data_IF_346797746083
#
_entry.id   IF_346797746083
#
_cell.length_a   1.000
_cell.length_b   1.000
_cell.length_c   1.000
_cell.angle_alpha   90.00
_cell.angle_beta   90.00
_cell.angle_gamma   90.00
#
_symmetry.space_group_name_H-M   'P 1'
#
loop_
_entity.id
_entity.type
_entity.pdbx_description
1 polymer ?
#
# COMPACT_ATOMS: atom_id res chain seq x y z
N UNK A 1 24.64 -11.41 2.95
CA UNK A 1 24.43 -11.09 2.02
C UNK A 1 23.38 -10.18 2.14
N UNK A 2 24.43 -9.00 1.18
CA UNK A 2 22.80 -7.71 1.55
C UNK A 2 22.46 -7.46 0.76
N UNK A 3 21.24 -6.72 0.77
CA UNK A 3 20.10 -6.92 0.11
C UNK A 3 19.82 -5.09 0.00
N UNK A 4 19.17 -4.95 -0.76
CA UNK A 4 18.52 -3.27 -1.08
C UNK A 4 17.13 -3.75 -0.98
N UNK A 5 16.56 -2.91 -0.30
CA UNK A 5 14.85 -2.65 -0.49
C UNK A 5 14.48 -1.55 -1.49
N UNK A 6 14.02 -1.37 -2.47
CA UNK A 6 14.00 0.03 -3.91
C UNK A 6 12.62 0.68 -3.93
N UNK A 7 12.26 1.52 -4.58
CA UNK A 7 11.28 2.05 -4.61
C UNK A 7 11.85 3.34 -5.81
N UNK A 8 11.33 2.16 -6.93
CA UNK A 8 11.73 3.05 -8.15
C UNK A 8 11.20 3.97 -8.61
N UNK A 9 9.84 4.44 -8.16
CA UNK A 9 9.07 5.61 -8.34
C UNK A 9 8.64 6.03 -7.16
N UNK A 10 8.70 5.83 -6.05
CA UNK A 10 8.21 6.88 -4.79
C UNK A 10 9.40 7.35 -4.41
N UNK A 11 9.28 9.25 -4.88
CA UNK A 11 10.05 9.62 -3.80
C UNK A 11 9.15 9.49 -2.07
N UNK A 12 10.20 8.97 -1.43
CA UNK A 12 9.83 9.20 0.20
C UNK A 12 9.65 10.14 0.20
N UNK A 13 8.86 11.34 0.22
CA UNK A 13 8.57 12.75 0.77
C UNK A 13 9.52 13.09 1.79
N UNK A 14 9.46 14.25 2.37
CA UNK A 14 10.41 14.88 3.44
C UNK A 14 9.38 14.69 4.62
N UNK A 15 8.17 14.37 4.69
CA UNK A 15 6.75 13.71 4.78
C UNK A 15 6.61 12.15 5.31
N UNK A 16 6.91 11.37 6.11
CA UNK A 16 7.01 10.53 7.03
C UNK A 16 5.48 10.16 7.11
N UNK A 17 4.90 11.05 7.09
CA UNK A 17 3.18 10.81 7.61
C UNK A 17 2.24 9.68 6.55
N UNK A 18 3.00 9.89 4.93
CA UNK A 18 2.08 9.64 4.18
C UNK A 18 1.99 8.24 4.15
N UNK A 19 1.10 7.61 3.96
CA UNK A 19 0.78 5.86 4.20
C UNK A 19 1.48 5.29 3.09
N UNK A 20 2.17 5.89 1.93
CA UNK A 20 2.99 4.74 1.06
C UNK A 20 4.40 5.40 1.56
N UNK A 21 4.77 6.30 2.42
CA UNK A 21 6.04 5.86 2.98
C UNK A 21 6.03 4.56 4.14
N UNK A 22 4.99 5.18 4.98
CA UNK A 22 4.66 4.13 5.68
C UNK A 22 4.91 2.49 5.43
N UNK A 23 4.31 2.49 4.28
CA UNK A 23 4.13 1.36 3.87
C UNK A 23 5.66 0.56 3.29
N UNK A 24 6.33 1.49 3.05
CA UNK A 24 7.57 1.16 2.39
C UNK A 24 8.63 0.97 4.08
N UNK A 25 8.64 1.73 4.97
CA UNK A 25 9.20 1.78 5.85
C UNK A 25 8.54 0.23 6.66
N UNK A 26 7.80 -0.25 7.04
CA UNK A 26 6.81 -1.56 7.52
C UNK A 26 7.40 -2.81 6.37
N UNK A 27 7.65 -2.56 5.19
CA UNK A 27 7.87 -4.08 4.70
C UNK A 27 9.92 -4.12 5.04
N UNK A 28 10.07 -2.81 5.24
CA UNK A 28 11.59 -2.72 5.45
C UNK A 28 11.68 -3.31 7.05
N UNK A 29 10.97 -2.84 7.88
CA UNK A 29 11.12 -3.05 9.27
C UNK A 29 10.91 -4.69 9.19
N UNK A 30 9.68 -5.26 8.42
CA UNK A 30 9.58 -6.40 8.26
C UNK A 30 10.88 -7.41 7.88
N UNK A 31 11.57 -7.03 6.84
CA UNK A 31 12.32 -8.07 6.15
C UNK A 31 13.73 -8.01 6.72
N UNK A 32 13.72 -6.94 7.74
CA UNK A 32 14.67 -6.66 9.02
C UNK A 32 14.28 -8.12 10.44
N UNK A 33 13.47 -7.62 10.66
CA UNK A 33 12.86 -8.83 11.49
C UNK A 33 13.20 -9.79 11.41
N UNK A 34 12.93 -10.25 9.21
CA UNK A 34 13.32 -11.81 9.24
C UNK A 34 14.80 -12.00 9.16
N UNK A 35 15.62 -11.44 9.62
CA UNK A 35 16.84 -11.59 9.89
C UNK A 35 17.37 -10.99 8.24
N UNK A 36 16.68 -10.23 7.46
CA UNK A 36 17.52 -9.88 6.08
C UNK A 36 18.22 -8.68 6.50
N UNK A 37 19.85 -8.87 5.79
CA UNK A 37 20.99 -7.46 6.24
C UNK A 37 20.23 -6.66 5.47
N UNK A 38 19.92 -5.27 5.11
CA UNK A 38 18.81 -4.71 4.16
C UNK A 38 19.09 -3.47 4.38
N UNK A 39 19.54 -2.45 3.30
CA UNK A 39 19.63 -1.36 2.50
C UNK A 39 18.57 -0.98 2.01
N UNK A 40 17.91 0.50 2.50
CA UNK A 40 16.54 0.37 2.33
C UNK A 40 16.97 2.09 1.39
N UNK A 41 17.05 1.68 0.47
CA UNK A 41 16.75 3.18 -1.12
C UNK A 41 14.99 3.90 -1.24
N UNK A 42 15.04 4.51 -0.56
CA UNK A 42 13.42 4.89 -0.51
C UNK A 42 14.07 6.56 -0.43
N UNK A 43 14.77 7.18 -0.69
CA UNK A 43 14.83 8.71 -0.18
C UNK A 43 14.98 9.53 -1.25
N UNK A 44 14.30 10.57 -1.24
CA UNK A 44 14.22 11.90 -2.36
C UNK A 44 15.88 12.38 -2.36
N UNK A 45 16.48 12.32 -1.78
CA UNK A 45 17.68 13.08 -1.01
C UNK A 45 19.14 12.24 -1.32
N UNK A 46 18.68 10.90 -1.49
CA UNK A 46 19.81 9.99 -1.13
C UNK A 46 19.29 8.57 -1.80
N UNK A 47 19.47 8.30 -2.81
CA UNK A 47 19.95 6.90 -4.23
C UNK A 47 21.10 6.04 -4.32
N UNK A 48 20.16 4.78 -4.22
CA UNK A 48 21.98 3.86 -4.79
C UNK A 48 21.99 4.56 -5.95
N UNK A 49 23.04 4.81 -6.18
CA UNK A 49 24.00 4.65 -7.57
C UNK A 49 24.31 3.53 -8.72
N UNK A 50 24.50 2.48 -7.94
CA UNK A 50 24.66 0.66 -8.65
C UNK A 50 24.07 0.16 -7.92
N UNK A 51 22.57 -0.30 -8.05
CA UNK A 51 21.93 -1.28 -7.45
C UNK A 51 22.35 -2.97 -8.01
N UNK A 52 23.78 -3.04 -8.32
CA UNK A 52 24.84 -4.33 -8.67
C UNK A 52 25.64 -4.06 -7.55
N UNK A 53 25.53 -3.42 -6.94
CA UNK A 53 26.18 -3.64 -5.20
C UNK A 53 25.78 -4.72 -4.57
N UNK A 54 24.36 -5.49 -4.83
CA UNK A 54 23.86 -5.61 -3.96
C UNK A 54 23.77 -7.42 -4.84
N UNK A 55 23.35 -8.63 -3.86
CA UNK A 55 22.93 -9.48 -5.02
C UNK A 55 21.56 -9.71 -4.92
N UNK A 56 20.50 -9.14 -4.36
CA UNK A 56 19.25 -9.32 -3.69
C UNK A 56 18.67 -8.01 -3.75
N UNK A 57 17.13 -7.63 -4.79
CA UNK A 57 16.78 -6.63 -4.50
C UNK A 57 15.06 -6.91 -4.16
N UNK A 58 14.85 -6.36 -3.02
CA UNK A 58 13.27 -6.30 -2.63
C UNK A 58 12.51 -5.13 -3.16
N UNK A 59 11.45 -5.42 -4.37
CA UNK A 59 11.11 -4.03 -4.75
C UNK A 59 10.22 -3.54 -4.15
N UNK A 60 9.59 -2.20 -3.96
CA UNK A 60 8.56 -1.87 -3.55
C UNK A 60 7.75 -0.86 -4.65
N UNK A 61 6.57 -1.37 -5.37
CA UNK A 61 6.37 -0.69 -6.39
C UNK A 61 5.73 0.76 -6.24
N UNK A 62 5.15 0.89 -5.00
CA UNK A 62 4.09 1.82 -4.38
C UNK A 62 2.90 1.65 -5.61
N UNK A 63 1.75 2.68 -5.10
CA UNK A 63 0.79 2.93 -5.80
C UNK A 63 1.01 4.17 -6.88
N UNK A 64 0.50 3.65 -8.04
CA UNK A 64 0.40 4.38 -8.85
C UNK A 64 1.75 5.61 -9.73
N UNK A 65 2.32 4.36 -9.77
CA UNK A 65 3.29 5.29 -10.55
C UNK A 65 2.96 6.52 -11.76
N UNK A 66 2.08 6.43 -12.29
CA UNK A 66 0.92 7.43 -13.22
C UNK A 66 1.08 8.83 -12.34
N UNK A 67 0.87 8.53 -11.27
CA UNK A 67 0.36 9.93 -10.54
C UNK A 67 1.72 10.58 -9.91
N UNK A 68 3.07 9.51 -9.82
CA UNK A 68 3.96 9.76 -9.44
C UNK A 68 4.45 11.31 -10.44
N UNK A 69 4.90 10.69 -11.44
CA UNK A 69 5.45 11.03 -12.63
C UNK A 69 4.37 12.53 -13.22
N UNK A 70 2.99 12.60 -13.13
CA UNK A 70 2.12 13.85 -13.22
C UNK A 70 2.82 14.61 -11.96
N UNK A 71 2.83 14.33 -10.82
CA UNK A 71 2.97 15.14 -9.74
C UNK A 71 5.16 15.70 -9.75
N UNK A 72 5.48 15.24 -10.53
CA UNK A 72 7.29 15.38 -10.80
C UNK A 72 7.11 15.69 -12.56
N UNK A 73 6.32 16.73 -12.95
CA UNK A 73 6.22 17.25 -14.16
C UNK A 73 6.36 16.01 -15.80
N UNK A 74 6.04 14.59 -15.32
CA UNK A 74 6.18 13.59 -16.41
C UNK A 74 7.21 13.57 -16.59
N UNK A 75 7.74 12.51 -18.06
CA UNK A 75 8.69 12.22 -18.71
C UNK A 75 9.76 13.03 -18.78
N UNK A 76 8.92 14.53 -19.03
CA UNK A 76 10.46 15.15 -19.07
C UNK A 76 11.03 16.17 -17.81
N UNK A 77 10.62 16.09 -16.63
CA UNK A 77 11.01 16.61 -15.90
C UNK A 77 11.25 15.23 -14.38
N UNK A 78 10.97 14.27 -14.17
CA UNK A 78 10.87 13.54 -13.26
C UNK A 78 12.22 13.33 -12.71
N UNK A 79 12.39 13.38 -11.29
CA UNK A 79 13.88 13.99 -10.83
C UNK A 79 14.21 12.05 -10.41
N UNK A 80 13.74 11.44 -10.29
CA UNK A 80 14.47 10.30 -9.66
C UNK A 80 14.64 9.34 -11.10
N UNK A 81 14.71 9.90 -12.48
CA UNK A 81 15.09 8.80 -13.94
C UNK A 81 16.18 8.14 -13.47
N UNK A 82 16.95 8.84 -13.35
CA UNK A 82 18.86 7.80 -12.61
C UNK A 82 18.33 6.88 -11.50
N UNK A 83 17.70 7.15 -10.53
CA UNK A 83 17.70 6.15 -9.61
C UNK A 83 16.95 5.30 -10.54
N UNK A 84 15.84 5.21 -11.57
CA UNK A 84 14.78 4.34 -12.13
C UNK A 84 16.25 3.77 -13.42
N UNK A 85 16.74 4.49 -13.79
CA UNK A 85 17.53 3.93 -15.09
C UNK A 85 18.99 2.69 -13.81
N UNK A 86 19.32 2.93 -12.79
CA UNK A 86 19.97 2.14 -12.35
C UNK A 86 18.95 1.40 -11.63
N UNK A 87 18.11 1.28 -11.31
CA UNK A 87 16.93 0.16 -10.98
C UNK A 87 16.86 -0.74 -12.39
N UNK A 88 16.82 -0.60 -13.52
CA UNK A 88 16.78 -0.92 -14.64
C UNK A 88 17.90 -1.82 -15.02
N UNK A 89 18.92 -1.23 -14.83
CA UNK A 89 20.13 -2.39 -14.71
C UNK A 89 20.41 -3.41 -13.76
N UNK A 90 19.43 -3.89 -12.81
CA UNK A 90 19.94 -4.86 -11.91
C UNK A 90 20.02 -5.82 -11.99
N UNK A 91 21.01 -6.82 -12.06
CA UNK A 91 21.21 -8.35 -12.13
C UNK A 91 21.08 -9.18 -11.53
N UNK A 92 20.92 -8.84 -10.23
CA UNK A 92 20.57 -9.91 -9.20
C UNK A 92 19.51 -10.49 -9.44
N UNK A 93 18.57 -10.93 -8.05
CA UNK A 93 17.93 -12.10 -7.52
C UNK A 93 16.68 -10.65 -7.02
N UNK A 94 15.48 -10.80 -7.66
CA UNK A 94 14.43 -9.79 -7.10
C UNK A 94 13.41 -10.57 -6.97
N UNK A 95 12.93 -9.55 -5.75
CA UNK A 95 11.54 -10.18 -4.81
C UNK A 95 10.64 -8.89 -5.03
N UNK A 96 9.51 -9.27 -5.55
CA UNK A 96 8.64 -8.05 -5.16
C UNK A 96 7.58 -8.14 -3.93
N UNK A 97 7.30 -7.25 -3.26
CA UNK A 97 6.32 -6.85 -2.12
C UNK A 97 4.83 -6.43 -2.16
N UNK A 98 4.58 -7.49 -3.39
CA UNK A 98 3.22 -7.05 -3.57
C UNK A 98 2.93 -8.43 -4.67
N UNK A 99 1.47 -9.22 -4.41
CA UNK A 99 1.13 -10.28 -5.10
C UNK A 99 1.40 -10.28 -6.05
N UNK A 100 1.35 -9.43 -7.21
CA UNK A 100 1.58 -9.35 -8.35
C UNK A 100 2.54 -7.88 -8.80
N UNK A 101 3.41 -8.80 -9.33
CA UNK A 101 4.38 -7.14 -10.16
C UNK A 101 3.50 -7.25 -11.05
N UNK A 102 3.37 -5.67 -11.30
CA UNK A 102 2.13 -4.25 -11.71
C UNK A 102 3.15 -4.39 -13.35
N UNK A 103 2.04 -5.12 -14.14
CA UNK A 103 2.24 -4.04 -15.49
C UNK A 103 2.56 -2.59 -15.96
N UNK A 104 3.13 -1.90 -14.41
CA UNK A 104 3.55 -0.78 -14.44
C UNK A 104 4.42 -0.28 -15.91
N UNK A 105 5.45 -1.45 -15.46
CA UNK A 105 6.76 -0.94 -16.68
C UNK A 105 6.48 -0.97 -17.91
N UNK A 106 5.80 -2.25 -18.57
CA UNK A 106 5.22 -2.42 -20.03
C UNK A 106 4.07 -0.57 -20.49
N UNK A 107 3.61 -0.58 -19.30
CA UNK A 107 3.05 1.17 -19.68
C UNK A 107 3.68 1.98 -19.61
N UNK A 108 4.66 2.09 -18.97
CA UNK A 108 5.69 3.50 -18.68
C UNK A 108 6.64 3.44 -20.47
N UNK A 109 6.90 2.17 -20.64
CA UNK A 109 7.94 2.02 -21.67
C UNK A 109 7.15 2.42 -22.74
N UNK A 110 5.42 1.91 -22.90
CA UNK A 110 4.28 2.63 -23.88
C UNK A 110 4.36 4.13 -24.13
N UNK A 111 4.41 4.88 -22.77
CA UNK A 111 4.64 5.97 -22.71
C UNK A 111 5.92 6.85 -23.32
N UNK A 112 7.11 6.78 -23.09
CA UNK A 112 8.27 6.82 -23.69
C UNK A 112 8.30 6.43 -25.07
N UNK A 113 7.94 5.25 -25.53
CA UNK A 113 7.66 4.91 -26.55
C UNK A 113 7.15 6.14 -27.65
N UNK A 114 5.58 5.93 -27.14
CA UNK A 114 4.41 7.48 -27.98
C UNK A 114 5.29 8.66 -27.45
N UNK A 115 5.98 8.78 -26.82
CA UNK A 115 6.69 10.46 -26.68
C UNK A 115 7.38 10.30 -27.71
N UNK A 116 8.30 9.69 -28.06
CA UNK A 116 9.46 9.55 -28.70
C UNK A 116 8.77 9.56 -30.35
N UNK A 117 8.28 8.72 -30.73
CA UNK A 117 7.31 8.85 -31.61
C UNK A 117 6.78 9.65 -32.23
N UNK A 118 6.12 11.26 -31.37
CA UNK A 118 5.65 12.03 -31.15
C UNK A 118 6.55 13.20 -31.15
N UNK A 119 6.99 13.01 -31.35
CA UNK A 119 8.89 13.94 -31.14
C UNK A 119 8.19 14.79 -29.45
N UNK A 120 8.04 14.32 -28.70
CA UNK A 120 7.69 15.43 -27.60
C UNK A 120 8.96 15.02 -26.72
N UNK A 121 9.24 16.08 -26.19
CA UNK A 121 10.07 16.74 -24.75
C UNK A 121 9.70 15.15 -23.95
N UNK A 122 11.07 15.36 -23.69
CA UNK A 122 11.42 13.82 -22.64
C UNK A 122 12.96 13.95 -22.08
N UNK A 123 12.99 13.64 -21.08
CA UNK A 123 14.15 13.27 -20.54
C UNK A 123 14.98 12.37 -21.33
N UNK A 124 16.19 12.96 -21.85
CA UNK A 124 17.01 11.98 -22.56
C UNK A 124 17.40 9.78 -21.92
N UNK A 125 17.52 10.60 -20.55
CA UNK A 125 18.00 9.39 -19.82
C UNK A 125 16.49 8.22 -19.81
N UNK A 126 15.45 8.57 -20.04
CA UNK A 126 14.37 7.30 -20.61
C UNK A 126 14.44 6.63 -21.46
N UNK A 127 15.72 6.98 -22.54
CA UNK A 127 15.76 6.43 -23.49
C UNK A 127 17.55 4.93 -23.25
N UNK A 128 17.77 5.15 -22.16
CA UNK A 128 19.00 4.79 -21.50
C UNK A 128 18.63 3.79 -20.98
N UNK A 129 17.25 3.26 -20.51
CA UNK A 129 16.31 2.57 -19.40
C UNK A 129 16.41 1.09 -20.23
N UNK A 130 16.89 0.09 -19.38
CA UNK A 130 17.31 -1.37 -19.55
C UNK A 130 16.05 -1.95 -19.26
N UNK A 131 15.07 -1.59 -20.93
CA UNK A 131 13.26 -2.00 -20.77
C UNK A 131 13.56 -3.67 -20.87
N UNK A 132 14.01 -4.42 -21.36
CA UNK A 132 14.39 -5.38 -21.48
C UNK A 132 14.65 -6.50 -20.19
N UNK A 133 15.48 -5.79 -19.52
CA UNK A 133 15.88 -6.32 -18.26
C UNK A 133 14.57 -5.97 -16.89
N UNK A 134 14.36 -4.99 -17.18
CA UNK A 134 13.18 -4.80 -16.77
C UNK A 134 11.70 -5.99 -16.43
N UNK A 135 11.53 -6.13 -17.46
CA UNK A 135 10.58 -7.14 -18.45
C UNK A 135 11.03 -8.51 -17.47
N UNK A 136 12.30 -8.55 -18.02
CA UNK A 136 13.14 -10.19 -17.13
C UNK A 136 12.73 -10.10 -15.41
N UNK A 137 13.08 -9.00 -14.94
CA UNK A 137 12.81 -8.77 -13.35
C UNK A 137 11.60 -8.76 -12.93
N UNK A 138 10.38 -8.34 -14.00
CA UNK A 138 8.96 -8.67 -13.86
C UNK A 138 8.51 -9.91 -14.07
N UNK A 139 9.01 -10.84 -14.57
CA UNK A 139 9.03 -12.36 -15.33
C UNK A 139 9.55 -13.02 -14.19
N UNK A 140 10.36 -12.84 -13.73
CA UNK A 140 11.61 -13.95 -12.84
C UNK A 140 11.08 -13.14 -11.24
N UNK A 141 10.32 -12.29 -10.70
CA UNK A 141 10.43 -11.67 -9.01
C UNK A 141 9.93 -12.71 -8.80
N UNK A 142 10.28 -13.02 -7.55
CA UNK A 142 9.42 -13.80 -6.38
C UNK A 142 8.67 -13.29 -5.62
N UNK A 143 7.21 -13.64 -5.50
CA UNK A 143 6.69 -13.06 -4.52
C UNK A 143 7.02 -13.26 -3.19
N UNK A 144 7.71 -11.96 -1.86
CA UNK A 144 8.68 -12.43 -0.28
C UNK A 144 7.36 -12.86 -0.14
N UNK A 145 5.90 -12.74 -0.10
CA UNK A 145 4.71 -12.12 1.03
C UNK A 145 4.56 -14.16 1.36
N UNK A 146 5.01 -15.13 0.67
CA UNK A 146 4.91 -16.47 1.07
C UNK A 146 5.74 -16.96 2.35
N UNK A 147 6.98 -15.93 2.02
CA UNK A 147 8.69 -16.16 2.92
C UNK A 147 8.52 -15.85 4.37
N UNK A 148 7.63 -14.16 4.26
CA UNK A 148 7.64 -13.61 5.04
C UNK A 148 6.34 -14.21 6.08
N UNK A 149 5.31 -15.17 5.68
CA UNK A 149 4.18 -15.35 6.21
C UNK A 149 4.39 -16.96 6.82
N UNK A 150 5.31 -17.07 7.11
CA UNK A 150 5.90 -18.36 7.35
C UNK A 150 6.98 -18.61 8.72
N UNK A 151 7.03 -16.64 9.22
CA UNK A 151 7.87 -16.07 9.94
C UNK A 151 6.93 -16.28 11.18
N UNK A 152 6.23 -15.39 10.43
CA UNK A 152 4.87 -14.50 11.89
C UNK A 152 3.54 -15.14 11.66
N UNK A 153 3.25 -15.83 13.39
CA UNK A 153 2.08 -16.07 13.74
C UNK A 153 0.51 -15.38 13.58
N UNK A 154 1.00 -14.04 12.94
CA UNK A 154 0.08 -12.72 13.14
C UNK A 154 -0.09 -12.23 11.86
N UNK A 155 -1.27 -12.09 10.78
CA UNK A 155 -1.18 -11.51 9.95
C UNK A 155 -2.70 -10.27 9.63
N UNK A 156 -2.25 -9.28 9.19
CA UNK A 156 -3.13 -8.38 8.89
C UNK A 156 -2.80 -8.35 7.52
N UNK A 157 -4.99 -8.04 7.39
CA UNK A 157 -5.12 -7.95 5.30
C UNK A 157 -5.87 -6.77 5.19
N UNK A 158 -5.63 -5.81 4.28
CA UNK A 158 -6.99 -6.00 3.93
C UNK A 158 -6.70 -4.32 2.35
N UNK A 159 -7.10 -3.89 2.44
CA UNK A 159 -7.60 -2.04 1.36
C UNK A 159 -6.33 -1.48 1.66
N UNK A 160 -5.82 -0.14 1.48
CA UNK A 160 -5.00 0.74 1.36
C UNK A 160 -4.73 1.47 3.15
N UNK A 161 -5.93 0.96 3.28
CA UNK A 161 -6.17 1.83 5.20
C UNK A 161 -5.48 0.58 6.28
N UNK A 162 -5.18 -0.82 5.61
CA UNK A 162 -4.66 -1.75 5.98
C UNK A 162 -3.43 -1.26 6.76
N UNK A 163 -2.91 -0.65 6.41
CA UNK A 163 -1.56 -0.09 6.53
C UNK A 163 -1.45 0.45 8.58
N UNK A 164 -2.93 0.85 8.49
CA UNK A 164 -3.07 1.42 10.34
C UNK A 164 -3.23 0.32 10.88
N UNK A 165 -3.11 -0.50 10.48
CA UNK A 165 -3.20 -2.54 11.56
C UNK A 165 -1.86 -2.50 12.26
N UNK A 166 -0.89 -2.30 11.45
CA UNK A 166 0.81 -2.43 11.37
C UNK A 166 0.67 -2.60 12.69
N UNK A 167 1.97 -3.60 13.81
CA UNK A 167 2.84 -3.90 14.65
C UNK A 167 3.43 -4.35 14.62
N UNK A 168 4.68 -4.79 15.18
CA UNK A 168 6.01 -5.71 15.23
C UNK A 168 5.14 -7.03 15.67
N UNK A 169 5.84 -8.02 14.98
CA UNK A 169 5.88 -9.29 14.90
C UNK A 169 4.51 -10.11 14.33
N UNK A 170 3.37 -8.82 13.48
CA UNK A 170 2.55 -8.89 12.79
C UNK A 170 3.33 -8.81 11.24
N UNK A 171 2.49 -9.64 10.44
CA UNK A 171 2.52 -9.20 9.06
C UNK A 171 1.49 -8.50 8.39
N UNK A 172 2.09 -6.98 7.93
CA UNK A 172 0.51 -6.16 7.30
C UNK A 172 0.95 -6.37 5.66
N UNK A 173 -0.11 -6.61 5.29
CA UNK A 173 -0.36 -6.42 3.62
C UNK A 173 -1.72 -5.97 3.33
N UNK A 174 -1.10 -4.57 2.99
CA UNK A 174 -2.15 -3.66 2.29
C UNK A 174 -2.38 -3.47 0.79
N UNK A 175 -3.52 -3.91 0.45
CA UNK A 175 -3.44 -3.93 -1.37
C UNK A 175 -4.50 -3.20 -1.56
N UNK A 176 -4.02 -1.78 -2.30
CA UNK A 176 -4.46 -0.66 -2.41
C UNK A 176 -5.31 -1.00 -3.76
N UNK A 177 -6.43 -0.33 -4.04
CA UNK A 177 -7.85 -0.22 -4.79
C UNK A 177 -8.32 -1.53 -4.58
N UNK A 178 -8.13 -1.93 -3.59
CA UNK A 178 -8.43 -3.78 -3.38
C UNK A 178 -9.89 -3.03 -2.35
N UNK A 179 -11.32 -3.28 -3.48
CA UNK A 179 -12.44 -3.45 -2.77
C UNK A 179 -12.90 -4.55 -1.71
N UNK A 180 -14.12 -4.44 -0.68
CA UNK A 180 -14.39 -5.54 -0.26
C UNK A 180 -14.95 -6.76 -1.23
N UNK A 181 -15.57 -6.15 -1.84
CA UNK A 181 -16.54 -6.91 -2.52
C UNK A 181 -15.83 -7.36 -3.58
N UNK A 182 -14.14 -6.91 -4.41
CA UNK A 182 -13.41 -7.75 -5.02
C UNK A 182 -12.60 -8.99 -4.37
N UNK A 183 -12.26 -8.62 -2.79
CA UNK A 183 -11.47 -9.26 -2.36
C UNK A 183 -12.79 -10.79 -2.30
N UNK A 184 -13.73 -10.35 -1.72
CA UNK A 184 -14.65 -11.68 -1.64
C UNK A 184 -15.05 -12.61 -2.33
N UNK A 185 -14.80 -11.76 -4.19
CA UNK A 185 -14.53 -12.74 -5.23
C UNK A 185 -13.98 -13.40 -5.61
N UNK A 186 -12.01 -13.30 -5.15
CA UNK A 186 -11.14 -13.82 -4.97
C UNK A 186 -11.55 -15.07 -3.73
N UNK A 187 -12.09 -14.71 -2.73
CA UNK A 187 -12.17 -15.33 -1.25
C UNK A 187 -10.62 -14.86 -0.46
N UNK A 188 -11.20 -14.73 0.69
CA UNK A 188 -10.30 -13.97 1.70
C UNK A 188 -9.20 -15.25 1.91
N UNK A 189 -9.72 -16.45 1.93
CA UNK A 189 -8.62 -17.62 1.97
C UNK A 189 -7.23 -17.34 0.82
N UNK A 190 -7.92 -17.16 0.06
CA UNK A 190 -6.05 -16.99 -1.11
C UNK A 190 -5.54 -15.79 -0.69
N UNK A 191 -5.49 -14.49 0.16
CA UNK A 191 -4.53 -14.01 0.44
C UNK A 191 -3.68 -14.77 1.09
N UNK A 192 -4.32 -15.72 2.50
CA UNK A 192 -3.22 -16.59 3.33
C UNK A 192 -3.00 -18.10 2.25
N UNK A 193 -3.61 -18.80 1.71
CA UNK A 193 -3.47 -20.29 1.05
C UNK A 193 -1.41 -20.28 1.16
N UNK A 194 -1.02 -19.25 0.36
CA UNK A 194 0.41 -19.73 0.02
C UNK A 194 1.00 -20.01 1.26
N UNK A 195 0.42 -19.70 2.98
CA UNK A 195 1.12 -20.46 3.62
C UNK A 195 0.84 -21.74 4.54
N UNK A 196 1.72 -22.24 4.87
CA UNK A 196 1.63 -23.90 5.04
C UNK A 196 1.63 -24.02 6.70
N UNK A 197 1.11 -22.88 7.58
CA UNK A 197 1.32 -23.06 9.02
C UNK A 197 -0.20 -22.18 9.43
N UNK A 198 -0.46 -22.80 10.67
CA UNK A 198 -1.57 -22.03 11.24
C UNK A 198 -1.17 -20.39 11.83
N UNK A 199 -2.18 -19.44 11.31
CA UNK A 199 -1.90 -18.32 11.89
C UNK A 199 -2.96 -18.48 13.40
N UNK A 200 -1.93 -17.77 14.54
CA UNK A 200 -2.99 -17.59 15.55
C UNK A 200 -3.80 -16.20 15.73
N UNK A 201 -3.54 -15.45 14.67
CA UNK A 201 -4.43 -14.29 14.11
C UNK A 201 -4.13 -13.49 13.30
N UNK A 202 -5.83 -13.28 12.41
CA UNK A 202 -5.49 -12.99 11.34
C UNK A 202 -6.85 -11.76 11.32
N UNK A 203 -6.50 -10.46 11.15
CA UNK A 203 -7.06 -9.31 10.88
C UNK A 203 -7.39 -8.90 9.00
N UNK A 204 -8.39 -8.66 9.18
CA UNK A 204 -9.03 -8.16 7.92
C UNK A 204 -9.69 -6.53 8.07
N UNK A 205 -9.21 -5.61 7.13
CA UNK A 205 -9.62 -4.42 6.91
C UNK A 205 -9.91 -4.01 5.21
N UNK A 206 -11.06 -4.30 5.15
CA UNK A 206 -11.55 -3.91 4.11
C UNK A 206 -13.02 -3.16 3.95
N UNK A 207 -13.29 -2.51 3.31
CA UNK A 207 -14.70 -2.05 2.74
C UNK A 207 -14.63 -0.04 2.82
N UNK A 208 -13.59 0.56 3.42
CA UNK A 208 -13.04 2.03 3.13
C UNK A 208 -13.81 1.95 1.85
N UNK A 209 -13.62 1.82 1.08
CA UNK A 209 -13.68 1.80 -0.63
C UNK A 209 -15.33 2.12 -1.02
N UNK A 210 -15.27 0.57 -0.41
CA UNK A 210 -17.24 0.00 -0.88
C UNK A 210 -18.55 1.11 -0.18
N UNK A 211 -18.02 1.47 1.15
CA UNK A 211 -18.62 2.58 1.79
C UNK A 211 -18.77 3.88 1.54
N UNK A 212 -17.39 4.24 0.69
CA UNK A 212 -17.49 5.69 -0.02
C UNK A 212 -17.96 6.02 -1.24
N UNK A 213 -17.73 5.09 -2.25
CA UNK A 213 -17.97 4.93 -3.70
C UNK A 213 -19.23 4.00 -4.02
N UNK A 214 -19.35 2.81 -3.54
CA UNK A 214 -19.88 1.59 -4.28
C UNK A 214 -21.08 1.88 -3.70
N UNK A 215 -21.59 1.37 -2.23
CA UNK A 215 -22.64 0.83 -1.42
C UNK A 215 -23.84 1.93 -2.16
N UNK A 216 -23.63 3.39 -1.79
CA UNK A 216 -25.14 4.32 -2.30
C UNK A 216 -25.50 3.92 -3.59
N UNK A 217 -24.82 3.47 -4.68
CA UNK A 217 -24.91 3.36 -5.86
C UNK A 217 -25.75 2.21 -6.35
N UNK A 218 -25.89 1.10 -5.01
CA UNK A 218 -26.83 0.13 -5.44
C UNK A 218 -28.61 0.35 -5.61
N UNK A 219 -29.24 -0.09 -6.23
CA UNK A 219 -30.86 -0.05 -5.82
C UNK A 219 -31.57 0.20 -4.43
N UNK A 220 -30.96 -0.88 -3.57
CA UNK A 220 -30.78 -0.86 -2.35
C UNK A 220 -29.80 -0.72 -1.88
N UNK A 221 -29.27 0.28 -1.22
CA UNK A 221 -27.88 0.79 -0.97
C UNK A 221 -28.22 -0.23 0.68
N UNK A 222 -29.35 -0.34 1.82
CA UNK A 222 -29.02 -1.13 2.73
C UNK A 222 -29.50 -2.56 3.10
N UNK A 223 -30.15 -3.20 1.85
CA UNK A 223 -29.70 -4.65 1.53
C UNK A 223 -28.30 -5.29 0.93
N UNK A 224 -27.92 -4.12 -0.21
CA UNK A 224 -26.45 -4.72 -0.61
C UNK A 224 -25.29 -4.44 0.71
N UNK A 225 -25.57 -3.35 1.48
CA UNK A 225 -24.52 -3.30 2.70
C UNK A 225 -25.07 -4.72 3.81
N UNK A 226 -25.91 -5.00 3.90
CA UNK A 226 -26.02 -6.27 4.67
C UNK A 226 -25.40 -7.55 4.27
N UNK A 227 -25.66 -7.54 2.74
CA UNK A 227 -25.28 -9.23 1.87
C UNK A 227 -24.27 -8.78 2.08
N UNK A 228 -22.79 -7.75 1.47
CA UNK A 228 -21.77 -7.40 1.88
C UNK A 228 -20.95 -8.07 2.92
N UNK A 229 -21.48 -7.70 3.80
CA UNK A 229 -21.24 -8.06 5.51
C UNK A 229 -21.48 -9.32 5.67
N UNK A 230 -23.03 -9.74 5.31
CA UNK A 230 -22.68 -11.34 5.25
C UNK A 230 -22.07 -12.23 5.17
N UNK A 231 -21.64 -11.57 3.60
CA UNK A 231 -20.79 -12.32 2.90
C UNK A 231 -19.26 -12.45 3.62
N UNK A 232 -19.12 -10.91 3.88
CA UNK A 232 -17.44 -11.12 4.51
C UNK A 232 -16.79 -11.69 5.52
N UNK A 233 -18.61 -11.56 6.77
CA UNK A 233 -18.31 -12.47 8.27
C UNK A 233 -18.14 -13.88 7.34
N UNK A 234 -18.74 -14.52 6.75
CA UNK A 234 -18.86 -15.84 6.51
C UNK A 234 -17.57 -16.17 5.96
N UNK A 235 -16.76 -15.21 5.16
CA UNK A 235 -15.52 -16.03 4.31
C UNK A 235 -14.50 -15.70 5.67
N UNK A 236 -14.63 -14.78 6.67
CA UNK A 236 -13.96 -14.46 7.96
C UNK A 236 -13.70 -15.73 9.00
N UNK A 237 -15.22 -16.34 8.83
CA UNK A 237 -15.36 -17.58 9.78
C UNK A 237 -14.72 -18.49 9.55
N UNK A 238 -15.15 -18.69 7.61
CA UNK A 238 -14.35 -20.19 6.91
C UNK A 238 -12.46 -20.15 7.38
N UNK A 239 -12.17 -18.41 7.28
CA UNK A 239 -11.01 -18.77 7.58
C UNK A 239 -10.36 -18.72 8.81
N UNK A 240 -10.90 -18.67 10.47
CA UNK A 240 -10.97 -18.90 11.60
C UNK A 240 -10.94 -20.04 11.40
N UNK A 241 -11.85 -20.84 10.76
CA UNK A 241 -12.02 -22.35 11.05
C UNK A 241 -10.96 -23.20 9.92
N UNK A 242 -10.48 -22.57 8.80
CA UNK A 242 -9.29 -23.39 8.38
C UNK A 242 -7.96 -23.40 8.95
N UNK A 243 -7.96 -22.27 9.61
CA UNK A 243 -6.53 -21.75 10.11
C UNK A 243 -6.54 -21.87 11.98
N UNK A 244 -7.33 -22.34 12.24
CA UNK A 244 -7.62 -22.88 13.97
C UNK A 244 -7.18 -21.81 14.97
N UNK A 245 -7.75 -20.13 13.93
CA UNK A 245 -7.16 -18.53 14.51
C UNK A 245 -8.28 -17.91 14.81
N UNK A 246 -8.44 -17.04 15.66
CA UNK A 246 -8.84 -15.54 15.88
C UNK A 246 -9.31 -14.51 14.57
N UNK A 247 -10.26 -14.58 14.10
CA UNK A 247 -10.57 -13.25 13.29
C UNK A 247 -10.70 -12.22 14.17
N UNK A 248 -10.51 -11.35 13.49
CA UNK A 248 -10.49 -9.62 13.93
C UNK A 248 -10.85 -9.10 12.42
N UNK A 249 -12.09 -8.04 12.61
CA UNK A 249 -12.86 -7.28 11.46
C UNK A 249 -12.39 -6.01 12.21
N UNK A 250 -11.80 -4.76 11.26
CA UNK A 250 -12.39 -3.54 11.76
C UNK A 250 -12.90 -2.60 11.52
N UNK A 251 -13.21 -1.82 12.37
CA UNK A 251 -14.46 -1.11 12.05
C UNK A 251 -13.62 0.02 11.29
N UNK A 252 -14.60 0.53 9.78
CA UNK A 252 -14.22 1.71 9.48
C UNK A 252 -13.77 2.80 9.17
N UNK A 253 -13.11 3.77 8.67
CA UNK A 253 -12.97 4.99 9.28
C UNK A 253 -13.90 5.36 8.56
N UNK A 254 -14.38 6.87 9.77
CA UNK A 254 -15.42 7.87 9.66
C UNK A 254 -15.18 8.35 7.85
N UNK A 255 -16.35 8.79 8.00
CA UNK A 255 -16.31 9.63 6.60
C UNK A 255 -15.72 11.22 6.29
N UNK A 256 -14.60 11.47 5.48
CA UNK A 256 -14.26 12.46 5.51
C UNK A 256 -15.32 13.73 4.85
N UNK A 257 -14.89 15.06 5.15
CA UNK A 257 -15.20 16.35 4.44
C UNK A 257 -15.99 16.26 3.31
N UNK A 258 -16.99 16.53 2.37
CA UNK A 258 -17.57 16.62 1.41
C UNK A 258 -16.09 17.78 0.53
N UNK A 259 -15.57 18.86 1.42
CA UNK A 259 -14.72 19.38 0.49
C UNK A 259 -13.79 18.50 -0.31
N UNK A 260 -13.59 17.47 0.01
CA UNK A 260 -12.26 16.44 -0.79
C UNK A 260 -12.79 16.88 -1.66
N UNK A 261 -11.54 16.58 -2.53
CA UNK A 261 -11.28 16.91 -3.84
C UNK A 261 -11.85 15.58 -4.74
N UNK A 262 -12.30 15.89 -6.18
CA UNK A 262 -13.07 14.90 -6.87
C UNK A 262 -11.94 14.04 -7.12
N UNK A 263 -11.59 12.71 -7.51
CA UNK A 263 -10.40 11.88 -7.65
C UNK A 263 -9.92 12.21 -9.29
N UNK A 264 -8.88 12.27 -9.13
CA UNK A 264 -8.27 12.69 -10.57
C UNK A 264 -7.63 11.43 -10.82
N UNK A 265 -7.92 10.52 -10.77
CA UNK A 265 -7.25 8.98 -11.02
C UNK A 265 -8.17 7.84 -10.61
N UNK A 266 -8.16 6.72 -11.12
CA UNK A 266 -8.39 5.72 -11.09
C UNK A 266 -10.18 5.89 -11.95
N UNK A 267 -10.64 4.43 -11.31
CA UNK A 267 -11.91 4.19 -11.73
C UNK A 267 -13.12 5.52 -11.67
N UNK A 268 -13.27 5.84 -10.32
CA UNK A 268 -14.08 7.12 -10.02
C UNK A 268 -13.06 8.71 -10.75
N UNK A 269 -12.26 8.29 -11.58
CA UNK A 269 -11.89 9.64 -12.05
C UNK A 269 -12.77 10.81 -12.18
N UNK A 270 -12.82 12.01 -11.86
CA UNK A 270 -13.70 12.90 -12.26
C UNK A 270 -14.90 13.19 -12.24
N UNK A 271 -15.38 12.19 -11.25
CA UNK A 271 -17.14 11.60 -10.91
C UNK A 271 -17.00 12.17 -9.24
N UNK A 272 -18.04 13.35 -9.16
CA UNK A 272 -18.65 13.40 -7.95
C UNK A 272 -18.58 12.11 -7.17
N UNK A 273 -18.33 12.23 -5.73
CA UNK A 273 -19.31 11.29 -4.57
C UNK A 273 -20.79 11.14 -4.87
N UNK A 274 -20.87 9.83 -4.71
CA UNK A 274 -22.36 9.86 -5.00
C UNK A 274 -23.16 9.62 -3.62
N UNK A 275 -24.47 10.51 -3.40
CA UNK A 275 -24.89 10.94 -2.07
C UNK A 275 -23.98 11.98 -1.28
N UNK A 276 -24.60 12.22 -0.40
CA UNK A 276 -23.95 12.89 0.74
C UNK A 276 -22.93 12.53 1.52
N UNK A 277 -22.45 13.05 2.41
CA UNK A 277 -21.60 12.75 3.58
C UNK A 277 -22.30 11.75 4.40
N UNK A 278 -23.49 12.23 5.21
CA UNK A 278 -24.27 11.79 5.81
C UNK A 278 -24.71 10.70 5.31
N UNK A 279 -25.46 10.09 4.10
CA UNK A 279 -25.94 8.90 3.79
C UNK A 279 -24.26 8.18 3.74
N UNK A 280 -23.16 8.19 3.34
CA UNK A 280 -22.22 7.37 3.68
C UNK A 280 -21.71 6.76 4.78
N UNK A 281 -21.60 8.38 6.02
CA UNK A 281 -21.74 7.41 6.97
C UNK A 281 -22.56 6.93 7.86
N UNK A 282 -23.93 7.08 7.51
CA UNK A 282 -24.66 6.02 7.84
C UNK A 282 -24.44 4.69 7.01
N UNK A 283 -24.16 4.43 6.21
CA UNK A 283 -24.09 3.11 5.16
C UNK A 283 -22.56 2.70 6.00
N UNK A 284 -21.45 3.42 6.59
CA UNK A 284 -21.05 2.99 7.48
C UNK A 284 -21.25 2.45 8.61
N UNK A 285 -21.81 3.08 9.58
CA UNK A 285 -22.46 2.88 11.31
C UNK A 285 -23.47 1.53 10.62
N UNK A 286 -24.17 1.55 9.53
CA UNK A 286 -25.02 0.12 9.26
C UNK A 286 -23.93 -1.16 9.30
N UNK A 287 -22.87 -0.78 8.33
CA UNK A 287 -21.76 -1.68 7.70
C UNK A 287 -21.35 -2.17 9.36
N UNK A 288 -20.96 -1.25 10.40
CA UNK A 288 -20.50 -1.87 11.82
C UNK A 288 -21.41 -2.78 12.06
N UNK A 289 -22.68 -1.90 12.60
CA UNK A 289 -23.78 -2.70 13.19
C UNK A 289 -24.33 -4.14 12.92
N UNK A 290 -23.80 -4.51 11.83
CA UNK A 290 -23.98 -5.92 10.91
C UNK A 290 -22.59 -6.22 11.51
N UNK A 291 -22.03 -5.97 11.25
CA UNK A 291 -20.59 -6.88 11.94
C UNK A 291 -20.46 -7.33 13.05
N UNK A 292 -20.94 -6.00 13.82
CA UNK A 292 -21.15 -6.69 15.49
C UNK A 292 -22.65 -8.04 15.52
N UNK A 293 -23.20 -7.92 14.50
CA UNK A 293 -23.89 -9.08 14.59
C UNK A 293 -23.27 -10.39 15.17
N UNK A 294 -22.36 -10.86 14.11
CA UNK A 294 -21.54 -11.90 13.77
C UNK A 294 -20.74 -12.10 14.87
N UNK A 295 -20.67 -11.52 15.81
CA UNK A 295 -19.14 -11.25 16.84
C UNK A 295 -19.61 -12.88 17.50
N UNK A 296 -18.12 -13.53 17.70
CA UNK A 296 -18.67 -15.15 18.41
C UNK A 296 -16.67 -14.94 19.11
N UNK A 297 -16.67 -16.34 19.56
CA UNK A 297 -15.58 -16.50 20.13
C UNK A 297 -14.16 -16.37 19.22
N UNK A 298 -14.87 -16.79 17.59
CA UNK A 298 -13.57 -16.90 16.28
C UNK A 298 -13.62 -15.48 15.52
N UNK A 299 -14.65 -14.81 16.08
CA UNK A 299 -14.89 -13.54 15.12
C UNK A 299 -15.27 -12.58 16.02
N UNK A 300 -14.31 -11.09 15.81
CA UNK A 300 -14.63 -10.17 17.23
C UNK A 300 -14.18 -8.99 15.68
N UNK A 301 -14.92 -7.66 15.84
CA UNK A 301 -14.97 -6.22 15.86
C UNK A 301 -14.18 -5.51 16.24
N UNK A 302 -12.76 -5.04 15.65
CA UNK A 302 -12.39 -3.99 16.71
C UNK A 302 -12.63 -2.57 16.71
N UNK A 303 -13.27 -1.99 17.46
CA UNK A 303 -13.61 -0.50 17.25
C UNK A 303 -12.82 0.40 18.18
N UNK A 304 -12.56 1.51 17.23
CA UNK A 304 -11.75 2.28 17.50
C UNK A 304 -11.07 3.83 16.85
N UNK A 305 -12.14 4.22 16.44
CA UNK A 305 -12.58 5.47 15.18
C UNK A 305 -13.09 6.25 16.17
N UNK A 306 -13.36 6.22 17.53
CA UNK A 306 -14.03 7.49 17.85
C UNK A 306 -13.39 8.78 18.04
N UNK A 307 -12.33 8.45 18.72
CA UNK A 307 -11.39 9.35 19.20
C UNK A 307 -11.26 10.49 17.41
N UNK A 308 -11.08 9.84 16.57
CA UNK A 308 -10.94 10.62 15.22
C UNK A 308 -11.84 11.29 14.45
N UNK A 309 -13.22 11.74 15.38
CA UNK A 309 -14.20 12.05 14.21
C UNK A 309 -14.34 13.57 15.32
N UNK A 310 -14.54 14.68 14.48
CA UNK A 310 -14.68 15.69 14.32
C UNK A 310 -16.27 16.07 15.30
N UNK A 311 -16.35 17.43 15.85
CA UNK A 311 -17.55 17.72 16.15
C UNK A 311 -18.99 17.87 15.04
N UNK A 312 -18.41 17.35 13.81
CA UNK A 312 -19.50 17.58 12.60
C UNK A 312 -20.08 16.16 12.40
N UNK A 313 -18.98 15.48 13.15
CA UNK A 313 -19.03 13.87 12.72
C UNK A 313 -18.31 12.74 11.99
N UNK A 314 -17.36 14.15 10.97
CA UNK A 314 -16.63 13.54 10.19
C UNK A 314 -15.13 13.01 10.51
N UNK A 315 -14.46 12.28 9.97
CA UNK A 315 -12.38 12.36 9.74
C UNK A 315 -12.28 13.53 9.94
N UNK A 316 -11.53 14.28 11.00
CA UNK A 316 -10.67 15.19 11.68
C UNK A 316 -9.55 15.21 10.61
N UNK A 317 -9.29 16.26 10.01
CA UNK A 317 -8.42 17.11 9.02
C UNK A 317 -6.67 16.97 9.97
N UNK A 318 -6.83 16.95 11.00
CA UNK A 318 -5.80 16.77 11.63
C UNK A 318 -5.00 15.41 12.10
N UNK A 319 -5.97 14.20 11.79
CA UNK A 319 -5.62 13.04 11.91
C UNK A 319 -5.17 12.44 10.58
N UNK A 320 -5.59 13.34 9.33
CA UNK A 320 -5.00 12.59 7.77
C UNK A 320 -3.44 12.78 7.58
N UNK A 321 -3.18 12.23 7.13
CA UNK A 321 -1.51 12.34 6.61
C UNK A 321 -1.62 13.56 5.83
N UNK A 322 -2.46 14.20 4.89
CA UNK A 322 -2.82 15.31 4.79
C UNK A 322 -3.55 16.13 4.47
N UNK A 323 -4.28 17.23 3.80
CA UNK A 323 -5.57 17.79 3.98
C UNK A 323 -6.42 17.05 3.07
N UNK A 324 -7.51 16.55 3.16
CA UNK A 324 -8.43 16.12 2.21
C UNK A 324 -8.36 14.73 1.99
N UNK A 325 -7.31 13.85 2.17
CA UNK A 325 -6.67 12.92 2.04
C UNK A 325 -8.01 11.89 2.81
N UNK A 326 -7.86 10.47 2.55
CA UNK A 326 -8.69 9.33 3.39
C UNK A 326 -7.80 8.64 4.17
N UNK A 327 -6.42 9.03 3.96
CA UNK A 327 -5.44 8.20 4.66
C UNK A 327 -5.34 8.66 6.22
N UNK A 328 -4.79 8.20 7.48
CA UNK A 328 -4.87 8.36 8.20
C UNK A 328 -3.09 9.03 8.02
N UNK A 329 -2.85 9.91 9.00
CA UNK A 329 -1.01 10.14 9.42
C UNK A 329 -0.53 8.85 10.63
N UNK A 330 0.58 8.53 10.51
CA UNK A 330 0.80 7.10 10.94
C UNK A 330 1.08 6.82 12.57
N UNK A 331 0.97 8.16 12.99
CA UNK A 331 0.90 9.08 14.27
C UNK A 331 -0.12 8.43 14.99
N UNK A 332 -1.18 8.34 14.70
CA UNK A 332 -2.57 8.45 14.99
C UNK A 332 -3.27 6.50 14.29
N UNK A 333 -1.97 5.95 14.03
CA UNK A 333 -2.45 4.03 13.72
C UNK A 333 -2.63 3.10 15.36
N UNK A 334 -3.27 2.86 15.75
CA UNK A 334 -3.92 2.16 16.65
C UNK A 334 -2.92 1.34 16.95
N UNK A 335 -2.11 1.24 16.51
CA UNK A 335 -0.60 0.12 17.03
C UNK A 335 0.50 0.68 17.01
N UNK A 336 0.68 2.19 16.60
CA UNK A 336 1.89 3.07 16.07
C UNK A 336 2.88 2.80 17.56
N UNK A 337 3.61 2.39 17.73
CA UNK A 337 4.77 2.58 18.62
C UNK A 337 6.08 3.77 18.51
N UNK A 338 5.64 4.06 17.26
CA UNK A 338 6.86 5.26 17.05
C UNK A 338 8.29 4.23 16.43
N UNK A 339 8.65 4.85 15.08
CA UNK A 339 9.89 4.38 14.77
C UNK A 339 10.23 5.11 13.75
N UNK A 340 11.58 5.57 13.60
CA UNK A 340 11.99 6.16 12.19
C UNK A 340 13.35 5.89 11.19
N UNK A 341 12.93 6.55 10.08
CA UNK A 341 13.68 6.05 9.60
C UNK A 341 15.39 6.38 9.13
N UNK A 342 15.63 6.69 10.13
CA UNK A 342 17.18 7.12 10.86
C UNK A 342 17.67 5.95 11.37
N UNK A 343 16.95 4.86 11.71
CA UNK A 343 17.67 3.90 12.10
C UNK A 343 17.61 2.42 11.27
N UNK A 344 17.00 2.80 10.06
CA UNK A 344 16.49 1.93 9.24
C UNK A 344 17.62 1.44 7.76
N UNK A 345 18.78 1.89 8.31
CA UNK A 345 19.96 1.83 6.95
C UNK A 345 21.38 1.68 8.08
N UNK A 346 21.46 -0.20 8.16
CA UNK A 346 22.72 -0.55 9.16
C UNK A 346 24.32 0.43 7.97
N UNK A 347 25.28 0.17 9.30
CA UNK A 347 26.32 0.54 8.48
C UNK A 347 26.44 -0.32 7.40
N UNK A 348 26.90 -0.21 6.31
CA UNK A 348 27.28 -0.90 4.86
C UNK A 348 28.94 -1.36 5.11
N UNK A 349 29.02 -2.49 5.12
CA UNK A 349 30.14 -3.26 5.11
C UNK A 349 31.05 -2.97 3.86
N UNK A 350 30.36 -2.92 2.75
CA UNK A 350 30.64 -2.92 1.71
C UNK A 350 30.59 -1.17 1.08
N UNK A 351 31.28 -0.44 0.15
CA UNK A 351 31.47 0.77 -0.33
C UNK A 351 30.14 0.60 -1.07
N UNK A 352 29.11 1.15 -0.33
CA UNK A 352 27.55 1.66 -1.37
C UNK A 352 27.99 2.63 -1.78
N UNK A 353 28.05 3.27 -3.29
CA UNK A 353 28.14 4.47 -3.77
C UNK A 353 26.38 4.81 -3.85
N UNK A 354 26.01 5.94 -3.05
CA UNK A 354 25.06 6.79 -2.73
C UNK A 354 24.99 8.36 -3.41
N UNK A 355 24.44 8.47 -4.25
CA UNK A 355 23.76 9.85 -4.73
C UNK A 355 23.03 10.66 -3.24
N UNK A 356 23.82 12.14 -2.89
CA UNK A 356 23.01 12.94 -2.24
C UNK A 356 22.79 14.42 -3.00
N UNK A 357 21.57 14.30 -3.08
CA UNK A 357 21.31 15.37 -4.02
C UNK A 357 20.99 16.47 -2.53
N UNK A 358 21.18 17.67 -3.44
CA UNK A 358 21.43 18.68 -2.60
C UNK A 358 19.91 19.00 -2.15
N UNK A 359 19.77 19.50 -1.09
CA UNK A 359 17.70 19.78 -0.13
C UNK A 359 17.20 21.31 -1.70
N UNK A 360 18.47 21.94 -2.30
CA UNK A 360 18.05 23.29 -2.60
C UNK A 360 17.19 22.77 -4.21
N UNK A 361 17.80 21.74 -5.10
CA UNK A 361 16.83 21.09 -6.32
C UNK A 361 15.96 21.08 -6.38
N UNK A 362 15.16 20.72 -4.84
CA UNK A 362 13.88 19.97 -4.61
C UNK A 362 12.70 21.06 -4.11
N UNK A 363 13.29 22.81 -4.15
CA UNK A 363 11.95 23.33 -3.72
C UNK A 363 11.31 24.52 -4.74
#
# INVERSE_FOLDING_TARGET
>A
MTAVLTAPFIPIAKNLSSHRAAQGVIYADQLKQAGIDLYVNMSLDRYVEDHNTFDTMYVYHGNDWSGHLNLFGGLKEFPHVDNFLNFSKFKGKVYSLIIDFPDYYEQLKHKVDLANSKNKPIDPRWNQVDWNNIIRMQNEAETITPNLLKVYPNIAIGDSHAICMYRPEWINYSMPFKTLHGALKMGLHTFIKPCDHDFENVEFYFGNIDVRHHLLRQPDPVAATKELVREYTRQALGVAEMYNSTVTLYELLPIENEKRHIPKTGWYEKTPFYGSRVERDNIRRLFKEELKKYECSSLRVFEWVDGLINEHGELDFKYMEKPQSVHLSREFYPHWQGWEWNGLNPPINKPVKVHHASLESFI
#
